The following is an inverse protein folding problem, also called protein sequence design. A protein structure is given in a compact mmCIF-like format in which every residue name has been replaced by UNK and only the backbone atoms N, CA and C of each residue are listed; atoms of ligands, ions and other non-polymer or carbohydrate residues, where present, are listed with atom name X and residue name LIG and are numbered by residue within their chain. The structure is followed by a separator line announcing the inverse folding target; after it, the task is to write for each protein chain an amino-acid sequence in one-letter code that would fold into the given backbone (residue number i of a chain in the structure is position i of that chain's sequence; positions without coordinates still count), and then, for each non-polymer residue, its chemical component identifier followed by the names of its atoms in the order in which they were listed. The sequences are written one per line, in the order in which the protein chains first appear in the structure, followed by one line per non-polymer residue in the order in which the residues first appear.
data_IF_987064608057
#
_entry.id   IF_987064608057
#
_cell.length_a   1.000
_cell.length_b   1.000
_cell.length_c   1.000
_cell.angle_alpha   90.00
_cell.angle_beta   90.00
_cell.angle_gamma   90.00
#
_symmetry.space_group_name_H-M   'P 1'
#
loop_
_entity.id
_entity.type
_entity.pdbx_description
1 polymer ?
#
# COMPACT_ATOMS: atom_id res chain seq x y z
N UNK A 1 -15.12 2.73 -0.21
CA UNK A 1 -14.06 4.72 0.05
C UNK A 1 -13.24 4.26 -1.04
N UNK A 2 -12.90 5.43 -1.74
CA UNK A 2 -12.26 5.42 -2.73
C UNK A 2 -11.01 5.61 -2.13
N UNK A 3 -9.42 5.35 -2.62
CA UNK A 3 -8.10 5.50 -2.26
C UNK A 3 -7.76 6.63 -2.33
N UNK A 4 -8.26 7.33 -2.91
CA UNK A 4 -8.00 8.76 -3.44
C UNK A 4 -8.48 9.93 -1.84
N UNK A 5 -9.69 8.95 -1.42
CA UNK A 5 -10.26 10.19 -0.33
C UNK A 5 -9.26 9.61 0.87
N UNK A 6 -8.44 9.13 1.22
CA UNK A 6 -7.97 8.13 1.90
C UNK A 6 -6.93 9.34 2.88
N UNK A 7 -6.39 9.66 3.96
CA UNK A 7 -5.33 10.51 4.34
C UNK A 7 -4.20 9.80 3.88
N UNK A 8 -3.69 10.80 3.59
CA UNK A 8 -2.15 10.39 3.20
C UNK A 8 -1.15 11.07 4.60
N UNK A 9 -0.24 10.13 4.29
CA UNK A 9 1.40 10.83 5.52
C UNK A 9 2.00 11.92 4.94
N UNK A 10 2.28 12.71 5.95
CA UNK A 10 3.31 13.79 5.67
C UNK A 10 4.58 13.34 4.99
N UNK A 11 5.41 12.32 5.47
CA UNK A 11 6.53 12.05 5.64
C UNK A 11 7.06 11.49 3.97
N UNK A 12 5.82 10.85 2.92
CA UNK A 12 6.41 9.75 2.00
C UNK A 12 5.08 9.84 0.75
N UNK A 13 3.83 10.93 1.42
CA UNK A 13 3.19 10.66 1.24
C UNK A 13 2.02 9.61 0.70
N UNK A 14 2.60 8.33 1.57
CA UNK A 14 1.79 7.13 1.27
C UNK A 14 0.49 7.06 1.93
N UNK A 15 -0.84 6.40 1.43
CA UNK A 15 -2.09 6.25 2.03
C UNK A 15 -2.18 5.70 2.95
N UNK A 16 -2.94 6.28 3.83
CA UNK A 16 -3.52 5.55 5.03
C UNK A 16 -4.56 4.79 5.38
N UNK A 17 -4.07 3.02 5.13
CA UNK A 17 -5.22 2.14 5.05
C UNK A 17 -5.88 1.64 6.32
N UNK A 18 -6.62 1.92 6.62
CA UNK A 18 -6.91 1.04 8.07
C UNK A 18 -7.52 -0.04 7.85
N UNK A 19 -7.47 -1.44 7.93
CA UNK A 19 -7.65 -2.53 8.08
C UNK A 19 -8.71 -2.71 9.38
N UNK A 20 -9.70 -2.90 8.65
CA UNK A 20 -10.91 -3.46 9.70
C UNK A 20 -10.76 -5.37 9.40
N UNK A 21 -10.76 -5.97 10.56
CA UNK A 21 -10.83 -7.03 10.85
C UNK A 21 -12.45 -7.68 10.22
N UNK A 22 -12.44 -8.83 9.00
CA UNK A 22 -12.90 -9.28 7.86
C UNK A 22 -14.32 -9.15 8.31
N UNK A 23 -15.01 -9.51 9.62
CA UNK A 23 -16.24 -9.61 10.06
C UNK A 23 -16.86 -7.96 9.86
N UNK A 24 -16.62 -6.86 9.09
CA UNK A 24 -17.09 -5.86 8.91
C UNK A 24 -16.81 -5.57 7.04
N UNK A 25 -17.47 -6.64 6.25
CA UNK A 25 -16.89 -5.93 4.46
C UNK A 25 -18.60 -6.30 4.25
N UNK A 26 -18.61 -4.85 3.52
CA UNK A 26 -19.44 -4.98 2.57
C UNK A 26 -19.88 -6.29 1.67
N UNK A 27 -21.04 -6.69 1.26
CA UNK A 27 -21.78 -7.69 0.81
C UNK A 27 -20.92 -7.19 -1.35
N UNK A 28 -20.65 -6.39 -1.12
CA UNK A 28 -19.76 -5.42 -2.85
C UNK A 28 -18.60 -6.36 -2.17
N UNK A 29 -17.46 -6.75 -1.21
CA UNK A 29 -16.32 -6.79 -1.16
C UNK A 29 -16.05 -8.29 -1.93
N UNK A 30 -15.46 -8.04 -3.03
CA UNK A 30 -14.56 -9.37 -3.19
C UNK A 30 -13.25 -9.32 -2.33
N UNK A 31 -12.98 -10.52 -1.45
CA UNK A 31 -11.83 -10.14 -0.88
C UNK A 31 -10.99 -11.42 -1.22
N UNK A 32 -9.78 -11.12 -1.43
CA UNK A 32 -8.74 -11.67 -1.85
C UNK A 32 -7.88 -12.34 -0.45
N UNK A 33 -8.30 -12.63 -0.35
CA UNK A 33 -7.41 -13.37 1.72
C UNK A 33 -6.12 -13.27 1.25
N UNK A 34 -5.51 -13.56 0.01
CA UNK A 34 -3.73 -13.73 -0.02
C UNK A 34 -3.22 -13.19 -1.25
N UNK A 35 -4.12 -11.76 -1.13
CA UNK A 35 -3.66 -11.14 -2.21
C UNK A 35 -2.33 -10.39 -1.90
N UNK A 36 -2.31 -10.31 -1.04
CA UNK A 36 -0.53 -9.68 -0.75
C UNK A 36 0.02 -10.52 0.90
N UNK A 37 1.11 -10.53 0.91
CA UNK A 37 1.88 -11.08 2.24
C UNK A 37 2.92 -9.76 2.53
N UNK A 38 2.97 -9.84 3.87
CA UNK A 38 3.77 -8.64 4.66
C UNK A 38 5.06 -9.41 4.87
N UNK A 39 6.62 -8.89 4.52
CA UNK A 39 7.59 -9.56 5.60
C UNK A 39 7.70 -9.70 6.57
N UNK A 40 8.43 -10.32 7.45
CA UNK A 40 8.83 -10.36 9.07
C UNK A 40 9.62 -9.16 9.10
N UNK A 41 10.77 -9.29 8.59
CA UNK A 41 11.76 -8.70 8.59
C UNK A 41 11.69 -7.18 8.34
N UNK A 42 12.14 -7.00 9.35
CA UNK A 42 11.42 -5.07 9.53
C UNK A 42 13.05 -4.44 9.02
N UNK A 43 12.87 -3.23 7.77
CA UNK A 43 13.82 -2.54 7.69
C UNK A 43 13.31 -1.09 8.79
N UNK A 44 14.50 -0.63 8.98
CA UNK A 44 15.13 0.38 10.21
C UNK A 44 15.16 1.55 9.04
N UNK A 45 14.99 2.44 8.84
CA UNK A 45 14.94 4.13 8.04
C UNK A 45 15.64 4.97 9.29
N UNK A 46 16.44 5.51 9.37
CA UNK A 46 16.86 6.66 9.86
C UNK A 46 16.47 7.83 8.91
N UNK A 47 15.63 8.94 9.37
CA UNK A 47 14.78 10.10 9.29
C UNK A 47 15.52 11.39 9.96
N UNK A 48 14.92 12.66 9.45
CA UNK A 48 15.56 13.40 10.12
C UNK A 48 15.04 13.88 11.84
N UNK A 49 13.97 13.33 11.94
CA UNK A 49 13.12 13.13 13.51
C UNK A 49 13.54 12.15 13.97
N UNK A 50 14.12 11.00 13.88
CA UNK A 50 14.70 9.85 14.38
C UNK A 50 14.56 8.71 13.55
N UNK A 51 13.93 7.51 14.18
CA UNK A 51 14.24 6.17 13.44
C UNK A 51 13.20 5.57 12.81
N UNK A 52 12.35 4.81 11.63
CA UNK A 52 11.20 4.84 11.96
C UNK A 52 12.04 2.81 11.06
N UNK A 53 10.66 1.99 11.91
CA UNK A 53 10.99 0.88 11.86
C UNK A 53 9.69 0.08 10.83
N UNK A 54 10.35 -0.02 9.53
CA UNK A 54 8.95 -0.25 8.54
C UNK A 54 9.04 -2.14 7.77
N UNK A 55 7.27 -2.74 7.95
CA UNK A 55 7.32 -4.04 7.74
C UNK A 55 7.21 -3.96 6.20
N UNK A 56 7.25 -4.57 5.12
CA UNK A 56 7.60 -4.28 3.82
C UNK A 56 6.54 -5.22 3.28
N UNK A 57 5.01 -4.72 2.78
CA UNK A 57 3.74 -5.40 2.08
C UNK A 57 4.03 -5.28 0.84
N UNK A 58 3.98 -6.74 0.17
CA UNK A 58 4.15 -7.00 -1.72
C UNK A 58 2.79 -8.33 -1.76
N UNK A 59 2.88 -7.75 -3.20
CA UNK A 59 2.28 -8.68 -3.75
C UNK A 59 2.42 -10.22 -4.31
N UNK A 60 1.48 -11.19 -3.81
CA UNK A 60 1.68 -12.40 -3.51
C UNK A 60 1.81 -13.20 -4.88
N UNK A 61 1.05 -12.55 -6.14
CA UNK A 61 1.70 -12.84 -7.24
C UNK A 61 2.75 -12.47 -7.46
N UNK A 62 3.09 -10.77 -7.81
CA UNK A 62 4.91 -11.30 -8.29
C UNK A 62 5.77 -10.33 -7.60
N UNK A 63 5.52 -9.98 -5.96
CA UNK A 63 6.59 -9.53 -5.15
C UNK A 63 6.24 -7.95 -5.38
N UNK A 64 5.75 -7.49 -6.19
CA UNK A 64 6.18 -5.80 -6.51
C UNK A 64 5.46 -5.29 -4.86
N UNK A 65 6.17 -4.63 -4.24
CA UNK A 65 5.67 -3.85 -3.09
C UNK A 65 4.93 -2.66 -3.09
N UNK A 66 3.75 -3.19 -2.86
CA UNK A 66 2.51 -1.77 -2.65
C UNK A 66 2.71 -1.25 -1.17
N UNK A 67 3.21 -1.17 -0.02
CA UNK A 67 3.45 -0.43 1.30
C UNK A 67 4.67 -1.17 1.90
N UNK A 68 3.73 -0.54 3.38
CA UNK A 68 4.76 -1.00 4.47
C UNK A 68 3.28 -1.11 5.82
N UNK A 69 3.96 -1.71 6.88
CA UNK A 69 2.98 -1.34 7.92
C UNK A 69 4.25 -1.21 9.48
N UNK A 70 4.09 -0.20 10.36
CA UNK A 70 4.87 0.28 11.11
C UNK A 70 4.98 -0.32 12.46
N UNK A 71 6.04 -0.51 13.06
CA UNK A 71 6.33 -1.36 14.23
C UNK A 71 5.47 -0.41 15.74
N UNK A 72 4.94 -1.34 16.32
CA UNK A 72 3.82 -0.49 17.09
C UNK A 72 4.72 0.40 18.07
N UNK A 73 5.92 -0.07 18.41
CA UNK A 73 6.93 0.85 19.10
C UNK A 73 7.21 2.25 18.48
N UNK A 74 6.19 2.57 17.76
CA UNK A 74 6.08 3.64 16.58
C UNK A 74 5.05 4.66 17.39
N UNK A 75 4.13 4.10 17.95
CA UNK A 75 2.62 5.18 17.91
C UNK A 75 2.86 4.69 20.11
N UNK A 76 2.46 6.16 20.48
CA UNK A 76 2.21 6.54 22.25
C UNK A 76 1.60 5.51 22.88
N UNK A 77 0.06 4.76 22.08
CA UNK A 77 -0.73 4.00 22.61
C UNK A 77 -0.01 2.99 22.95
N UNK A 78 1.37 2.39 22.16
CA UNK A 78 2.15 0.99 22.12
C UNK A 78 3.35 0.95 22.55
N UNK A 79 4.04 2.04 22.98
CA UNK A 79 5.23 2.19 22.82
C UNK A 79 5.86 1.28 23.93
N UNK A 80 5.46 0.10 24.69
CA UNK A 80 5.83 -0.98 25.20
C UNK A 80 5.91 -2.30 24.75
N UNK A 81 5.21 -2.07 23.45
CA UNK A 81 4.27 -3.42 22.16
C UNK A 81 5.88 -3.24 21.54
N UNK A 82 6.35 -4.66 21.15
CA UNK A 82 7.18 -4.62 20.31
C UNK A 82 6.74 -5.57 18.53
N UNK A 83 6.65 -5.10 17.49
CA UNK A 83 6.27 -5.91 16.24
C UNK A 83 5.65 -5.18 15.55
N UNK A 84 4.89 -5.76 14.97
CA UNK A 84 3.65 -5.09 13.78
C UNK A 84 2.92 -4.91 14.12
N UNK A 85 2.23 -3.54 13.94
CA UNK A 85 1.09 -3.12 13.91
C UNK A 85 -0.02 -3.61 12.51
N UNK A 86 -0.73 -4.26 12.96
CA UNK A 86 -1.34 -5.60 11.67
C UNK A 86 -2.88 -4.27 11.34
N UNK A 87 -3.35 -3.92 11.25
CA UNK A 87 -4.73 -2.89 11.80
C UNK A 87 -4.19 -1.64 10.42
N UNK A 88 -3.37 -0.80 10.32
CA UNK A 88 -2.81 0.03 9.63
C UNK A 88 -1.60 -0.06 8.26
N UNK A 89 -2.48 -0.21 7.11
CA UNK A 89 -1.22 -0.70 6.20
C UNK A 89 -1.05 0.99 5.19
N UNK A 90 0.34 1.12 5.11
CA UNK A 90 0.86 2.58 4.69
C UNK A 90 1.25 2.60 3.00
N UNK A 91 -0.03 2.70 1.88
CA UNK A 91 0.07 2.06 0.73
C UNK A 91 0.91 3.36 0.18
N UNK A 92 1.84 2.49 -0.58
CA UNK A 92 2.88 3.57 -1.53
C UNK A 92 2.32 4.42 -2.76
N UNK A 93 2.40 5.69 -3.15
CA UNK A 93 2.20 5.74 -4.25
C UNK A 93 2.19 5.00 -5.51
N UNK A 94 0.94 4.66 -6.55
CA UNK A 94 1.18 3.81 -7.43
C UNK A 94 1.12 2.32 -7.29
N UNK A 95 1.19 2.28 -6.15
CA UNK A 95 1.35 0.35 -5.48
C UNK A 95 -0.15 -0.14 -5.45
N UNK A 96 -1.83 0.76 -6.11
CA UNK A 96 -2.71 0.54 -6.63
C UNK A 96 -3.02 1.31 -7.44
N UNK A 97 -3.67 0.54 -8.28
CA UNK A 97 -4.59 1.02 -9.26
C UNK A 97 -6.25 1.09 -10.00
N UNK A 98 -7.28 1.82 -9.58
CA UNK A 98 -8.34 1.41 -10.28
C UNK A 98 -8.40 0.24 -11.54
N UNK A 99 -9.69 -0.47 -11.58
CA UNK A 99 -9.91 -1.03 -12.69
C UNK A 99 -10.10 0.16 -14.37
N UNK A 100 -10.63 1.29 -13.47
CA UNK A 100 -10.74 2.40 -14.77
C UNK A 100 -9.69 2.82 -15.41
N UNK A 101 -8.55 3.12 -14.23
CA UNK A 101 -7.00 3.67 -14.61
C UNK A 101 -6.48 2.26 -15.16
N UNK A 102 -6.74 1.43 -15.05
CA UNK A 102 -5.81 0.14 -15.67
C UNK A 102 -6.83 0.03 -17.46
N UNK A 103 -7.89 0.23 -17.49
CA UNK A 103 -8.51 0.63 -18.64
C UNK A 103 -8.08 1.53 -20.07
N UNK A 104 -8.32 2.76 -18.88
CA UNK A 104 -7.29 3.89 -19.82
C UNK A 104 -6.29 4.08 -20.21
N UNK A 105 -5.35 3.40 -19.63
CA UNK A 105 -4.23 2.99 -19.73
C UNK A 105 -3.95 1.74 -21.66
N UNK A 106 -4.78 0.87 -21.58
CA UNK A 106 -4.49 0.25 -22.92
C UNK A 106 -4.70 1.00 -24.31
N UNK A 107 -5.86 2.53 -23.81
CA UNK A 107 -5.59 3.23 -25.21
C UNK A 107 -4.76 4.37 -25.90
N UNK A 108 -3.62 4.30 -24.38
CA UNK A 108 -2.63 5.24 -24.66
C UNK A 108 -1.31 4.40 -25.29
N UNK A 109 -0.96 3.55 -25.47
CA UNK A 109 -0.34 2.18 -26.15
C UNK A 109 -0.41 2.15 -27.45
N UNK A 110 -2.06 2.24 -27.78
CA UNK A 110 -2.59 2.03 -29.09
C UNK A 110 -2.31 3.23 -29.91
N UNK A 111 -1.95 4.03 -29.32
CA UNK A 111 -2.23 6.01 -29.87
C UNK A 111 -0.55 5.88 -30.26
N UNK A 112 0.66 5.16 -29.66
CA UNK A 112 1.96 5.27 -30.29
C UNK A 112 2.80 4.00 -31.53
N UNK A 113 2.02 3.78 -32.25
CA UNK A 113 1.97 2.89 -33.46
C UNK A 113 1.53 2.93 -34.76
N UNK A 114 1.71 3.71 -35.41
CA UNK A 114 1.47 4.44 -36.63
C UNK A 114 1.84 5.90 -37.66
N UNK A 115 3.20 6.11 -37.09
CA UNK A 115 3.76 7.62 -37.97
C UNK A 115 4.14 6.55 -38.94
N UNK A 116 4.09 6.63 -40.24
CA UNK A 116 5.04 6.54 -41.47
C UNK A 116 6.46 6.98 -41.48
N UNK A 117 6.75 5.95 -42.99
CA UNK A 117 7.45 6.80 -43.62
C UNK A 117 7.79 6.15 -45.11
N UNK A 118 8.18 7.06 -45.86
CA UNK A 118 9.15 7.02 -47.08
C UNK A 118 7.91 6.33 -48.56
#
# INVERSE_FOLDING_TARGET
MPLQELPKRQSDASTICKITSAETLSLSASVLTSAVYTEDKAVVLKLEDGFEKRYAVRCSRCGLMLGYQLDRSQFEESQNELGMREDVVYVLQGGLHTTEEMEASKLVEAKVGGGGGG
#
